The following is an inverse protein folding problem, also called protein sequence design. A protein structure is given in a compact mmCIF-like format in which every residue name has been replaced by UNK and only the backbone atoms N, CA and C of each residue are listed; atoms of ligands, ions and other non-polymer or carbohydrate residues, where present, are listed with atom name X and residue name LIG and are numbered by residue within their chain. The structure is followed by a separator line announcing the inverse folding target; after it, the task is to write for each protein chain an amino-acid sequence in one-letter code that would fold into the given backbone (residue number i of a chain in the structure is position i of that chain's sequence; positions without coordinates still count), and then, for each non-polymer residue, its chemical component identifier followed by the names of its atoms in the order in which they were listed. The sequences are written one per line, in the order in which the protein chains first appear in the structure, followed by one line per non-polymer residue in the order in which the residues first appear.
data_IF_399776480374
#
_entry.id   IF_399776480374
#
_cell.length_a   1.000
_cell.length_b   1.000
_cell.length_c   1.000
_cell.angle_alpha   90.00
_cell.angle_beta   90.00
_cell.angle_gamma   90.00
#
_symmetry.space_group_name_H-M   'P 1'
#
loop_
_entity.id
_entity.type
_entity.pdbx_description
1 polymer ?
#
# COMPACT_ATOMS: atom_id res chain seq x y z
N UNK A 1 -9.00 8.47 -5.82
CA UNK A 1 -9.17 8.80 -4.61
C UNK A 1 -9.19 7.90 -3.85
N UNK A 2 -8.59 7.75 -2.81
CA UNK A 2 -8.28 7.10 -1.66
C UNK A 2 -9.09 6.36 -0.92
N UNK A 3 -10.06 7.62 -0.63
CA UNK A 3 -11.07 7.44 -0.20
C UNK A 3 -11.98 6.03 -0.83
N UNK A 4 -12.66 6.06 -2.19
CA UNK A 4 -13.21 4.86 -2.69
C UNK A 4 -13.17 3.93 -2.70
N UNK A 5 -11.66 3.63 -3.15
CA UNK A 5 -10.78 2.23 -2.34
C UNK A 5 -11.04 1.83 -0.74
N UNK A 6 -11.23 2.70 0.13
CA UNK A 6 -11.67 2.39 1.26
C UNK A 6 -12.73 1.89 1.52
N UNK A 7 -13.64 2.50 0.69
CA UNK A 7 -15.08 2.31 0.99
C UNK A 7 -15.23 0.73 0.58
N UNK A 8 -14.74 0.59 -1.09
CA UNK A 8 -15.14 -0.57 -1.15
C UNK A 8 -14.60 -1.79 -0.40
N UNK A 9 -13.49 -2.01 0.43
CA UNK A 9 -13.02 -2.45 1.19
C UNK A 9 -14.50 -3.27 2.34
N UNK A 10 -14.68 -1.67 2.76
CA UNK A 10 -16.01 -1.96 3.62
C UNK A 10 -17.20 -2.43 3.43
N UNK A 11 -17.39 -1.76 1.84
CA UNK A 11 -18.66 -2.47 1.00
C UNK A 11 -18.50 -4.53 0.94
N UNK A 12 -17.08 -4.73 0.98
CA UNK A 12 -16.65 -5.94 1.14
C UNK A 12 -16.98 -6.59 1.78
N UNK A 13 -16.77 -6.15 3.39
CA UNK A 13 -17.51 -6.74 4.54
C UNK A 13 -18.39 -6.52 5.17
N UNK A 14 -19.31 -5.29 4.45
CA UNK A 14 -20.64 -5.68 4.59
C UNK A 14 -21.25 -6.41 3.69
N UNK A 15 -21.36 -6.65 2.69
CA UNK A 15 -21.63 -7.64 1.65
C UNK A 15 -21.43 -9.43 1.97
N UNK A 16 -19.85 -9.73 3.18
CA UNK A 16 -19.53 -10.65 3.67
C UNK A 16 -20.61 -11.21 4.89
N UNK A 17 -21.29 -9.93 5.49
CA UNK A 17 -22.06 -10.36 6.62
C UNK A 17 -23.73 -10.45 6.01
N UNK A 18 -23.81 -10.51 4.53
CA UNK A 18 -25.05 -10.65 4.27
C UNK A 18 -24.96 -12.34 3.68
N UNK A 19 -24.00 -12.90 3.75
CA UNK A 19 -24.05 -14.07 3.15
C UNK A 19 -24.64 -15.18 4.41
N UNK A 20 -24.84 -17.39 3.83
CA UNK A 20 -25.82 -17.33 4.70
C UNK A 20 -25.06 -17.86 5.96
N UNK A 21 -23.38 -18.35 5.69
CA UNK A 21 -22.33 -18.52 7.12
C UNK A 21 -21.73 -16.53 7.10
N UNK A 22 -22.57 -15.68 7.71
CA UNK A 22 -22.11 -14.61 7.81
C UNK A 22 -20.80 -14.62 9.04
N UNK A 23 -20.93 -15.45 10.20
CA UNK A 23 -20.10 -14.75 10.90
C UNK A 23 -18.69 -15.53 10.69
N UNK A 24 -18.97 -17.14 9.80
CA UNK A 24 -17.90 -17.49 9.23
C UNK A 24 -17.05 -16.44 8.26
N UNK A 25 -17.74 -15.83 7.62
CA UNK A 25 -17.52 -15.16 6.03
C UNK A 25 -16.96 -14.21 6.46
N UNK A 26 -18.10 -13.52 7.10
CA UNK A 26 -17.13 -11.65 7.51
C UNK A 26 -16.11 -11.85 8.27
N UNK A 27 -15.57 -12.56 8.91
CA UNK A 27 -14.67 -13.00 10.10
C UNK A 27 -13.31 -13.48 9.14
N UNK A 28 -13.40 -14.22 8.04
CA UNK A 28 -12.24 -14.30 6.80
C UNK A 28 -12.04 -13.49 5.92
N UNK A 29 -13.10 -12.68 5.20
CA UNK A 29 -13.16 -11.57 4.85
C UNK A 29 -12.60 -10.35 5.20
N UNK A 30 -12.88 -10.08 6.94
CA UNK A 30 -11.99 -8.97 7.66
C UNK A 30 -10.64 -9.08 7.79
N UNK A 31 -10.40 -10.59 7.85
CA UNK A 31 -8.56 -11.11 8.11
C UNK A 31 -7.83 -10.70 7.20
N UNK A 32 -8.68 -11.14 5.84
CA UNK A 32 -8.03 -10.72 4.67
C UNK A 32 -7.47 -9.11 3.90
N UNK A 33 -8.70 -8.61 4.22
CA UNK A 33 -8.51 -7.16 4.31
C UNK A 33 -7.63 -6.45 5.02
N UNK A 34 -7.52 -7.00 6.59
CA UNK A 34 -6.73 -6.17 7.29
C UNK A 34 -5.09 -7.02 7.23
N UNK A 35 -5.03 -7.91 7.04
CA UNK A 35 -3.43 -8.59 6.38
C UNK A 35 -3.13 -7.80 5.29
N UNK A 36 -4.47 -7.75 4.14
CA UNK A 36 -3.67 -6.98 2.88
C UNK A 36 -3.48 -5.50 2.92
N UNK A 37 -4.04 -4.64 4.59
CA UNK A 37 -4.28 -3.14 4.93
C UNK A 37 -2.11 -3.34 5.14
N UNK A 38 -2.26 -4.08 6.56
CA UNK A 38 -0.92 -4.34 7.05
C UNK A 38 -0.13 -4.49 5.99
N UNK A 39 0.02 -4.79 5.11
CA UNK A 39 1.13 -5.22 4.03
C UNK A 39 1.31 -4.20 3.01
N UNK A 40 0.03 -3.20 2.79
CA UNK A 40 0.11 -2.28 1.95
C UNK A 40 0.88 -0.86 2.69
N UNK A 41 0.53 -0.70 4.16
CA UNK A 41 1.35 0.24 4.90
C UNK A 41 2.20 0.57 4.11
N UNK A 42 3.60 -0.97 4.36
CA UNK A 42 4.73 -0.84 4.13
C UNK A 42 5.21 -0.15 3.00
N UNK A 43 3.94 -0.56 1.52
CA UNK A 43 4.19 0.16 0.55
C UNK A 43 4.03 1.62 0.46
N UNK A 44 3.00 1.88 1.60
CA UNK A 44 2.02 3.44 1.47
C UNK A 44 3.19 3.85 1.88
N UNK A 45 3.85 4.33 3.07
CA UNK A 45 4.86 4.68 3.78
C UNK A 45 6.13 4.69 3.00
N UNK A 46 6.73 3.97 1.82
CA UNK A 46 7.64 3.94 1.35
C UNK A 46 7.37 4.90 0.60
N UNK A 47 6.44 4.88 -0.60
CA UNK A 47 5.58 5.53 -1.81
C UNK A 47 5.57 7.79 -0.59
N UNK A 48 5.28 7.54 0.22
CA UNK A 48 5.35 8.59 0.98
C UNK A 48 6.47 9.25 1.36
N UNK A 49 7.65 8.88 1.70
CA UNK A 49 8.32 9.02 1.85
C UNK A 49 9.50 9.40 0.58
N UNK A 50 9.30 8.93 -0.61
CA UNK A 50 9.47 9.03 -1.97
C UNK A 50 9.51 10.51 -2.35
N UNK A 51 7.83 9.86 -2.29
CA UNK A 51 7.37 11.75 -2.81
C UNK A 51 7.70 12.96 -1.94
N UNK A 52 7.81 12.28 -1.18
CA UNK A 52 8.39 13.88 -0.55
C UNK A 52 9.89 14.02 -0.62
N UNK A 53 10.82 13.09 -0.54
CA UNK A 53 12.02 13.44 -1.48
C UNK A 53 12.52 14.28 -2.61
N UNK A 54 11.43 13.31 -3.59
CA UNK A 54 11.80 13.67 -4.65
C UNK A 54 11.51 15.35 -4.58
N UNK A 55 9.97 15.46 -3.81
CA UNK A 55 9.46 16.65 -3.89
C UNK A 55 10.25 17.99 -3.24
N UNK A 56 10.93 17.44 -2.46
CA UNK A 56 12.25 18.54 -2.03
C UNK A 56 13.12 18.75 -2.94
N UNK A 57 13.50 18.21 -3.52
CA UNK A 57 14.81 17.95 -4.66
C UNK A 57 14.53 18.82 -5.60
N UNK A 58 12.92 18.64 -6.21
CA UNK A 58 12.93 19.30 -7.49
C UNK A 58 11.94 20.73 -6.83
N UNK A 59 11.70 21.15 -5.58
CA UNK A 59 11.21 22.19 -5.42
C UNK A 59 12.85 22.80 -4.83
N UNK A 60 13.91 22.48 -4.54
CA UNK A 60 15.30 22.84 -4.89
C UNK A 60 15.54 23.18 -5.87
N UNK A 61 15.59 22.67 -7.39
CA UNK A 61 16.04 23.02 -8.96
C UNK A 61 16.93 21.23 -8.20
N UNK A 62 17.15 20.76 -7.60
CA UNK A 62 17.93 19.67 -8.19
C UNK A 62 17.78 18.40 -8.68
N UNK A 63 17.68 18.71 -10.21
CA UNK A 63 16.95 17.43 -10.97
C UNK A 63 18.07 16.08 -10.50
N UNK A 64 19.23 16.16 -10.66
CA UNK A 64 19.80 14.92 -10.34
C UNK A 64 19.86 14.33 -8.75
N UNK A 65 19.40 14.85 -8.13
CA UNK A 65 19.11 14.34 -6.76
C UNK A 65 17.43 14.05 -6.79
N UNK A 66 16.72 14.66 -7.47
CA UNK A 66 15.43 13.79 -7.23
C UNK A 66 15.93 12.54 -8.27
N UNK A 67 16.10 12.37 -9.15
CA UNK A 67 16.51 11.19 -10.18
C UNK A 67 16.97 9.93 -9.16
N UNK A 68 18.23 10.35 -8.30
CA UNK A 68 18.69 9.52 -7.57
C UNK A 68 17.86 8.80 -6.27
N UNK A 69 16.88 9.89 -5.75
CA UNK A 69 16.04 9.63 -4.74
C UNK A 69 15.06 8.77 -5.44
N UNK A 70 14.22 9.00 -6.99
CA UNK A 70 13.48 7.94 -7.52
C UNK A 70 14.17 6.52 -7.50
N UNK A 71 15.73 6.57 -7.80
CA UNK A 71 16.34 5.49 -8.22
C UNK A 71 16.29 4.65 -7.10
N UNK A 72 16.62 5.54 -6.12
CA UNK A 72 16.79 4.72 -4.49
C UNK A 72 15.78 3.84 -4.17
N UNK A 73 14.52 4.79 -4.29
CA UNK A 73 13.22 3.81 -4.07
C UNK A 73 12.43 2.98 -4.80
N UNK A 74 13.11 3.29 -6.06
CA UNK A 74 12.95 2.23 -6.37
C UNK A 74 13.55 0.08 -6.37
N UNK A 75 14.99 0.89 -6.23
CA UNK A 75 15.87 -0.40 -5.87
C UNK A 75 15.11 -0.83 -4.45
N UNK A 76 15.29 -0.09 -3.07
CA UNK A 76 14.74 -0.79 -2.02
C UNK A 76 12.71 -1.23 -2.01
N UNK A 77 12.31 -0.93 -3.52
CA UNK A 77 10.69 -1.38 -3.53
C UNK A 77 10.84 -3.04 -4.57
N UNK A 78 12.16 -3.18 -5.49
CA UNK A 78 12.32 -4.16 -5.63
C UNK A 78 12.72 -5.77 -4.74
N UNK A 79 13.69 -5.19 -3.38
CA UNK A 79 14.21 -5.52 -3.11
C UNK A 79 13.24 -6.07 -1.99
N UNK A 80 12.42 -5.27 -1.49
CA UNK A 80 10.96 -5.74 -0.60
C UNK A 80 9.65 -6.44 -1.22
N UNK A 81 10.08 -6.65 -2.77
CA UNK A 81 9.21 -7.56 -3.19
C UNK A 81 10.10 -8.55 -3.41
N UNK A 82 11.37 -8.88 -3.92
CA UNK A 82 11.88 -10.16 -3.84
C UNK A 82 11.74 -10.73 -2.24
N UNK A 83 11.56 -9.88 -1.12
CA UNK A 83 12.04 -10.78 -0.31
C UNK A 83 10.59 -11.18 0.48
N UNK A 84 9.21 -11.04 -0.22
CA UNK A 84 7.88 -10.94 0.27
C UNK A 84 7.77 -12.49 -1.00
N UNK A 85 8.43 -12.38 -1.94
CA UNK A 85 8.12 -13.07 -2.94
C UNK A 85 9.13 -14.75 -2.66
N UNK A 86 10.02 -14.65 -1.85
CA UNK A 86 10.70 -15.36 -1.41
C UNK A 86 11.06 -16.29 -0.12
N UNK A 87 9.98 -15.62 0.42
CA UNK A 87 9.69 -16.04 2.14
C UNK A 87 8.34 -17.25 2.09
#
# INVERSE_FOLDING_TARGET
MVCLEYWAFEILVLLAGLMPNSETTTSLIAMCVNTGAIAFMIAYGLSAAASTRVSNELGAGNLDRAKHAMAVTLKITDCLALQLFYS
#
